data_IF_020234394894
#
_entry.id   IF_020234394894
#
_cell.length_a   1.000
_cell.length_b   1.000
_cell.length_c   1.000
_cell.angle_alpha   90.00
_cell.angle_beta   90.00
_cell.angle_gamma   90.00
#
_symmetry.space_group_name_H-M   'P 1'
#
loop_
_entity.id
_entity.type
_entity.pdbx_description
1 polymer ?
#
# COMPACT_ATOMS: atom_id res chain seq x y z
N UNK A 1 3.05 13.78 46.74
CA UNK A 1 3.65 14.58 45.54
C UNK A 1 4.03 14.26 44.22
N UNK A 2 2.53 13.98 43.40
CA UNK A 2 3.12 13.41 42.26
C UNK A 2 3.31 13.83 41.23
N UNK A 3 4.70 13.42 40.39
CA UNK A 3 5.27 13.12 38.84
C UNK A 3 4.32 14.04 38.03
N UNK A 4 5.64 14.93 37.24
CA UNK A 4 5.19 15.91 36.65
C UNK A 4 5.95 15.90 35.47
N UNK A 5 6.42 14.81 34.64
CA UNK A 5 7.55 14.89 33.98
C UNK A 5 7.42 13.31 33.70
N UNK A 6 6.89 13.13 32.49
CA UNK A 6 6.79 11.97 31.33
C UNK A 6 5.04 12.43 30.92
N UNK A 7 5.17 13.13 29.54
CA UNK A 7 4.26 12.89 28.58
C UNK A 7 4.72 14.72 27.34
N UNK A 8 5.77 14.42 26.77
CA UNK A 8 6.16 14.97 25.64
C UNK A 8 7.83 14.60 25.25
N UNK A 9 7.67 12.70 24.88
CA UNK A 9 8.52 12.86 23.69
C UNK A 9 7.63 12.96 22.50
N UNK A 10 8.17 13.84 21.62
CA UNK A 10 7.73 14.19 20.36
C UNK A 10 7.74 12.58 19.73
N UNK A 11 7.08 12.20 19.07
CA UNK A 11 7.18 10.87 18.24
C UNK A 11 8.94 10.61 17.14
N UNK A 12 8.85 9.52 17.45
CA UNK A 12 10.73 9.20 17.09
C UNK A 12 10.21 9.74 15.26
N UNK A 13 11.13 10.62 15.09
CA UNK A 13 10.82 10.43 13.37
C UNK A 13 11.25 9.01 12.97
N UNK A 14 10.47 8.40 12.53
CA UNK A 14 10.71 6.63 12.09
C UNK A 14 11.77 7.19 10.46
N UNK A 15 12.79 6.31 10.36
CA UNK A 15 13.40 6.89 8.80
C UNK A 15 12.26 6.36 7.66
N UNK A 16 11.73 6.94 7.41
CA UNK A 16 11.41 7.05 5.65
C UNK A 16 12.16 5.82 5.03
N UNK A 17 11.10 4.97 4.82
CA UNK A 17 11.48 4.08 3.89
C UNK A 17 12.07 3.97 2.78
N UNK A 18 13.61 3.69 2.01
CA UNK A 18 13.92 3.98 1.14
C UNK A 18 13.45 3.50 -0.24
N UNK A 19 12.60 2.69 0.19
CA UNK A 19 12.06 2.25 -0.73
C UNK A 19 10.36 2.46 -0.88
N UNK A 20 9.98 3.62 -0.68
CA UNK A 20 8.60 3.98 -1.07
C UNK A 20 8.66 5.27 -1.83
N UNK A 21 7.36 5.04 -3.20
CA UNK A 21 6.75 5.72 -3.39
C UNK A 21 5.67 6.11 -3.51
N UNK A 22 4.93 7.13 -3.53
CA UNK A 22 4.09 7.94 -3.00
C UNK A 22 3.15 8.49 -4.55
N UNK A 23 2.69 8.34 -5.23
CA UNK A 23 1.63 9.02 -6.36
C UNK A 23 0.41 9.85 -5.95
N UNK A 24 0.69 11.10 -5.97
CA UNK A 24 -0.90 11.52 -5.45
C UNK A 24 -0.78 13.01 -6.78
N UNK A 25 -2.45 13.25 -6.65
CA UNK A 25 -2.87 14.65 -7.00
C UNK A 25 -3.72 15.10 -6.58
N UNK A 26 -4.27 16.53 -6.20
CA UNK A 26 -5.59 16.83 -6.38
C UNK A 26 -6.52 17.25 -7.63
N UNK A 27 -6.46 16.74 -8.10
CA UNK A 27 -7.47 16.61 -9.28
C UNK A 27 -7.70 14.98 -9.69
N UNK A 28 -8.88 14.90 -9.76
CA UNK A 28 -9.71 13.61 -10.26
C UNK A 28 -9.36 13.19 -11.33
N UNK A 29 -9.14 11.89 -12.20
CA UNK A 29 -9.10 11.33 -13.43
C UNK A 29 -7.44 11.49 -14.18
N UNK A 30 -6.44 12.09 -13.36
CA UNK A 30 -4.99 12.76 -14.03
C UNK A 30 -4.81 11.16 -14.28
N UNK A 31 -4.57 9.90 -14.02
CA UNK A 31 -4.55 8.42 -14.19
C UNK A 31 -3.18 8.02 -13.43
N UNK A 32 -3.65 8.86 -12.02
CA UNK A 32 -2.94 8.13 -10.77
C UNK A 32 -2.86 6.46 -10.47
N UNK A 33 -3.56 5.77 -10.48
CA UNK A 33 -4.03 4.47 -10.46
C UNK A 33 -3.34 4.06 -11.27
N UNK A 34 -3.97 4.23 -12.41
CA UNK A 34 -2.95 3.85 -13.64
C UNK A 34 -1.35 4.27 -13.97
N UNK A 35 -0.80 5.26 -13.59
CA UNK A 35 0.60 4.95 -13.75
C UNK A 35 0.83 4.17 -12.27
N UNK A 36 0.60 4.12 -10.83
CA UNK A 36 0.43 3.22 -10.30
C UNK A 36 0.86 1.75 -10.13
N UNK A 37 -0.29 1.37 -10.96
CA UNK A 37 -0.22 0.02 -11.68
C UNK A 37 0.74 -0.60 -12.30
N UNK A 38 1.22 0.27 -13.06
CA UNK A 38 2.15 0.05 -14.42
C UNK A 38 3.52 0.24 -13.98
N UNK A 39 3.96 1.60 -13.58
CA UNK A 39 4.94 1.34 -12.38
C UNK A 39 5.00 0.17 -11.73
N UNK A 40 4.81 -0.25 -11.00
CA UNK A 40 4.54 -1.97 -10.30
C UNK A 40 4.88 -2.79 -11.16
N UNK A 41 3.98 -2.82 -11.87
CA UNK A 41 3.97 -4.18 -12.89
C UNK A 41 5.83 -3.85 -13.42
N UNK A 42 6.08 -2.70 -13.43
CA UNK A 42 7.45 -2.50 -14.93
C UNK A 42 8.33 -2.96 -13.65
N UNK A 43 8.55 -2.52 -12.47
CA UNK A 43 9.36 -2.52 -11.24
C UNK A 43 9.53 -4.69 -11.02
N UNK A 44 8.28 -4.90 -10.97
CA UNK A 44 8.49 -6.40 -10.47
C UNK A 44 8.74 -7.34 -11.55
N UNK A 45 8.18 -6.94 -13.07
CA UNK A 45 9.38 -7.65 -13.95
C UNK A 45 10.59 -7.27 -14.35
N UNK A 46 11.08 -6.36 -13.12
CA UNK A 46 13.19 -6.08 -13.66
C UNK A 46 13.21 -6.73 -12.51
N UNK A 47 12.69 -7.35 -11.58
CA UNK A 47 12.86 -8.29 -10.32
C UNK A 47 12.96 -7.58 -9.19
N UNK A 48 11.99 -6.96 -9.05
CA UNK A 48 11.90 -6.67 -7.62
C UNK A 48 10.42 -6.99 -7.19
N UNK A 49 10.40 -7.25 -5.70
CA UNK A 49 9.50 -7.39 -4.87
C UNK A 49 9.01 -5.42 -4.76
N UNK A 50 7.46 -6.08 -5.06
CA UNK A 50 6.62 -4.49 -5.44
C UNK A 50 5.66 -5.06 -4.51
N UNK A 51 4.65 -4.27 -3.78
CA UNK A 51 3.57 -3.95 -2.85
C UNK A 51 3.36 -2.97 -3.55
N UNK A 52 1.84 -2.96 -3.92
CA UNK A 52 1.20 -1.83 -4.46
C UNK A 52 -0.46 -1.25 -3.30
N UNK A 53 -0.34 -0.72 -3.11
CA UNK A 53 -1.19 0.00 -2.21
C UNK A 53 -2.11 0.97 -2.85
N UNK A 54 -3.54 0.87 -2.93
CA UNK A 54 -4.77 1.63 -2.88
C UNK A 54 -4.58 2.55 -1.67
N UNK A 55 -4.12 4.33 -1.86
CA UNK A 55 -4.30 5.04 -1.31
C UNK A 55 -6.21 5.59 -0.79
N UNK A 56 -6.99 5.03 -1.77
CA UNK A 56 -8.29 5.65 -2.14
C UNK A 56 -8.99 4.33 -1.11
N UNK A 57 -9.25 4.47 -0.08
CA UNK A 57 -10.09 3.74 0.59
C UNK A 57 -11.65 3.58 0.18
N UNK A 58 -11.95 4.82 -0.07
CA UNK A 58 -13.64 4.81 -0.47
C UNK A 58 -13.60 4.86 -1.72
N UNK A 59 -13.07 4.63 -2.79
CA UNK A 59 -13.60 4.37 -4.24
C UNK A 59 -11.92 3.43 -4.59
N UNK A 60 -11.61 2.63 -4.13
CA UNK A 60 -10.42 1.85 -4.37
C UNK A 60 -11.33 0.99 -6.18
N UNK A 61 -9.63 1.25 -7.16
CA UNK A 61 -9.70 1.06 -8.25
C UNK A 61 -8.86 0.19 -8.76
N UNK A 62 -7.79 -0.05 -8.03
CA UNK A 62 -7.07 -0.83 -8.34
C UNK A 62 -7.33 -2.33 -8.87
N UNK A 63 -7.91 -3.17 -7.75
CA UNK A 63 -8.55 -4.42 -7.89
C UNK A 63 -9.42 -5.04 -9.30
N UNK A 64 -10.26 -3.63 -9.59
CA UNK A 64 -11.00 -3.10 -10.71
C UNK A 64 -9.90 -3.30 -11.87
N UNK A 65 -9.05 -2.43 -11.79
CA UNK A 65 -7.84 -2.03 -13.07
C UNK A 65 -7.37 -3.42 -13.46
N UNK A 66 -7.21 -4.43 -12.52
CA UNK A 66 -6.07 -5.32 -12.27
C UNK A 66 -7.19 -6.99 -12.65
N UNK A 67 -8.44 -6.60 -12.78
CA UNK A 67 -9.62 -7.79 -12.72
C UNK A 67 -9.31 -8.82 -11.60
N UNK A 68 -9.07 -8.01 -10.33
CA UNK A 68 -8.72 -9.06 -9.14
C UNK A 68 -9.99 -8.74 -8.32
N UNK A 69 -10.47 -10.05 -7.39
CA UNK A 69 -11.81 -9.96 -6.70
C UNK A 69 -10.98 -10.58 -5.54
N UNK A 70 -10.95 -9.75 -4.81
CA UNK A 70 -9.80 -9.70 -3.38
C UNK A 70 -11.05 -10.15 -2.51
N UNK A 71 -10.24 -11.38 -1.25
CA UNK A 71 -11.43 -11.83 -0.34
C UNK A 71 -11.12 -11.06 1.04
N UNK A 72 -10.03 -10.36 0.82
CA UNK A 72 -9.87 -9.14 2.07
C UNK A 72 -9.30 -7.88 1.48
N UNK A 73 -9.32 -6.57 2.38
CA UNK A 73 -8.88 -5.64 1.85
C UNK A 73 -8.03 -4.95 2.75
N UNK A 74 -7.59 -3.17 2.53
CA UNK A 74 -6.81 -3.04 3.51
C UNK A 74 -7.66 -2.65 4.74
N UNK A 75 -9.23 -2.05 4.88
CA UNK A 75 -10.36 -2.19 6.03
C UNK A 75 -10.27 -2.60 6.42
N UNK A 76 -10.17 -3.90 6.00
CA UNK A 76 -10.32 -5.34 6.95
C UNK A 76 -9.17 -5.53 8.19
N UNK A 77 -7.82 -4.88 7.18
CA UNK A 77 -6.66 -5.28 8.28
C UNK A 77 -6.46 -3.94 9.36
N UNK A 78 -6.75 -3.00 8.59
CA UNK A 78 -6.67 -1.68 9.49
C UNK A 78 -7.54 -1.58 10.68
N UNK A 79 -8.75 -2.28 10.35
CA UNK A 79 -9.75 -2.49 11.17
C UNK A 79 -9.68 -3.78 12.29
N UNK A 80 -9.07 -4.43 12.27
CA UNK A 80 -8.21 -5.63 13.07
C UNK A 80 -9.08 -7.19 12.79
N UNK A 81 -9.67 -6.55 11.76
CA UNK A 81 -11.24 -8.18 11.20
C UNK A 81 -9.88 -9.11 10.84
N UNK A 82 -9.00 -8.89 10.04
CA UNK A 82 -7.88 -9.63 9.59
C UNK A 82 -6.71 -9.13 9.66
N UNK A 83 -5.58 -10.01 9.31
CA UNK A 83 -3.63 -9.85 9.63
C UNK A 83 -3.40 -8.80 8.50
N UNK A 84 -2.84 -7.77 8.10
CA UNK A 84 -2.25 -7.37 7.12
C UNK A 84 -1.61 -7.89 5.94
N UNK A 85 -1.32 -9.10 6.08
CA UNK A 85 -0.88 -10.50 5.44
C UNK A 85 -1.52 -10.86 4.80
N UNK A 86 -2.62 -11.35 4.83
CA UNK A 86 -4.35 -11.70 4.55
C UNK A 86 -4.84 -11.04 3.77
N UNK A 87 -4.96 -9.54 3.86
CA UNK A 87 -4.92 -8.29 3.23
C UNK A 87 -4.54 -8.03 1.57
N UNK A 88 -3.21 -9.09 1.31
CA UNK A 88 -2.73 -9.04 0.28
C UNK A 88 -3.25 -9.96 -0.52
N UNK A 89 -3.33 -9.40 -2.22
CA UNK A 89 -3.90 -10.73 -3.27
C UNK A 89 -2.36 -10.76 -4.15
N UNK A 90 -1.82 -11.83 -3.96
CA UNK A 90 -0.81 -12.23 -5.19
C UNK A 90 -1.36 -11.92 -6.76
N UNK A 91 -0.52 -11.22 -7.07
CA UNK A 91 -0.91 -11.29 -8.69
C UNK A 91 0.26 -11.95 -9.24
N UNK A 92 -0.17 -12.26 -10.58
CA UNK A 92 1.03 -12.62 -11.41
C UNK A 92 1.91 -12.01 -12.43
N UNK A 93 2.72 -11.35 -12.30
CA UNK A 93 3.63 -10.71 -13.10
C UNK A 93 5.19 -10.30 -12.52
N UNK A 94 5.48 -10.70 -11.18
CA UNK A 94 6.88 -10.48 -10.80
C UNK A 94 7.81 -11.63 -11.04
N UNK A 95 9.29 -11.23 -11.19
CA UNK A 95 10.17 -12.98 -11.38
C UNK A 95 9.89 -13.58 -10.51
N UNK A 96 9.83 -15.09 -11.16
CA UNK A 96 9.63 -15.89 -10.54
C UNK A 96 8.07 -16.16 -9.59
N UNK A 97 7.71 -17.52 -9.90
CA UNK A 97 6.80 -17.59 -9.30
C UNK A 97 6.10 -17.39 -8.01
N UNK A 98 6.41 -16.36 -6.98
CA UNK A 98 6.13 -16.04 -5.54
C UNK A 98 6.17 -14.78 -6.01
N UNK A 99 4.94 -14.52 -6.62
CA UNK A 99 4.53 -13.04 -6.55
C UNK A 99 3.40 -13.26 -5.50
#
# INVERSE_FOLDING_TARGET
>A
MSNLALVNAAPAQQPIARNLIAIASGKGGVGKTWAAATLSQALSFSGRRMLLIDGDLGLANVDVQLGLQPGSDLADAISGRKAFADAVTPVAGGAGAKG
#
